data_IF_157286507899
#
_entry.id   IF_157286507899
#
_cell.length_a   1.000
_cell.length_b   1.000
_cell.length_c   1.000
_cell.angle_alpha   90.00
_cell.angle_beta   90.00
_cell.angle_gamma   90.00
#
_symmetry.space_group_name_H-M   'P 1'
#
loop_
_entity.id
_entity.type
_entity.pdbx_description
1 polymer ?
#
# COMPACT_ATOMS: atom_id res chain seq x y z
N UNK A 1 -15.39 -9.47 -1.14
CA UNK A 1 -14.67 -10.59 -1.55
C UNK A 1 -13.96 -11.34 -0.44
N UNK A 2 -13.53 -12.43 -0.96
CA UNK A 2 -13.36 -13.98 -0.22
C UNK A 2 -12.06 -13.95 0.18
N UNK A 3 -11.66 -14.60 1.43
CA UNK A 3 -10.11 -14.61 1.57
C UNK A 3 -9.20 -15.52 0.62
N UNK A 4 -9.43 -16.70 -0.13
CA UNK A 4 -9.32 -17.26 -0.83
C UNK A 4 -8.92 -16.45 -2.03
N UNK A 5 -10.22 -15.60 -2.61
CA UNK A 5 -10.17 -14.72 -3.34
C UNK A 5 -9.13 -13.64 -3.40
N UNK A 6 -9.13 -12.83 -2.01
CA UNK A 6 -7.54 -12.12 -1.98
C UNK A 6 -6.61 -12.79 -2.07
N UNK A 7 -5.87 -14.00 -1.39
CA UNK A 7 -4.69 -14.57 -1.64
C UNK A 7 -4.42 -14.92 -3.14
N UNK A 8 -5.42 -15.04 -4.34
CA UNK A 8 -5.47 -15.23 -5.36
C UNK A 8 -4.84 -13.96 -6.29
N UNK A 9 -5.47 -13.25 -6.01
CA UNK A 9 -5.67 -11.39 -6.67
C UNK A 9 -4.10 -11.08 -5.95
N UNK A 10 -3.09 -11.35 -4.72
CA UNK A 10 -2.40 -10.57 -4.36
C UNK A 10 -1.06 -12.06 -5.11
N UNK A 11 -1.74 -13.27 -5.74
CA UNK A 11 -0.61 -13.35 -6.57
C UNK A 11 -0.67 -12.93 -7.37
N UNK A 12 -1.51 -13.00 -8.46
CA UNK A 12 -1.37 -12.15 -9.45
C UNK A 12 -0.65 -10.83 -9.56
N UNK A 13 -0.96 -10.15 -8.60
CA UNK A 13 -0.23 -8.81 -8.31
C UNK A 13 1.19 -9.16 -8.23
N UNK A 14 1.71 -9.80 -7.93
CA UNK A 14 3.25 -10.22 -7.48
C UNK A 14 3.71 -10.84 -8.54
N UNK A 15 3.04 -11.60 -9.31
CA UNK A 15 3.29 -12.48 -10.47
C UNK A 15 3.64 -11.51 -11.71
N UNK A 16 2.61 -10.30 -12.17
CA UNK A 16 3.02 -9.52 -12.50
C UNK A 16 3.98 -8.63 -12.34
N UNK A 17 4.07 -8.07 -10.90
CA UNK A 17 5.07 -6.75 -10.47
C UNK A 17 6.75 -7.65 -10.98
N UNK A 18 6.39 -9.44 -10.19
CA UNK A 18 7.85 -10.15 -10.86
C UNK A 18 7.95 -9.86 -12.30
N UNK A 19 6.96 -10.15 -13.14
CA UNK A 19 7.77 -10.14 -14.90
C UNK A 19 7.99 -8.91 -15.18
N UNK A 20 7.39 -8.06 -14.73
CA UNK A 20 7.62 -6.44 -14.93
C UNK A 20 9.33 -5.94 -14.50
N UNK A 21 9.83 -6.28 -12.96
CA UNK A 21 11.28 -6.68 -12.64
C UNK A 21 11.91 -7.40 -13.55
N UNK A 22 11.85 -8.56 -14.13
CA UNK A 22 12.76 -9.24 -15.00
C UNK A 22 12.73 -8.93 -16.15
N UNK A 23 11.86 -8.16 -16.85
CA UNK A 23 12.09 -6.88 -18.24
C UNK A 23 12.95 -6.27 -17.90
N UNK A 24 12.80 -5.45 -16.59
CA UNK A 24 13.62 -3.96 -16.49
C UNK A 24 15.10 -4.57 -15.77
N UNK A 25 15.59 -5.61 -15.23
CA UNK A 25 16.54 -6.21 -14.92
C UNK A 25 17.20 -7.13 -16.70
N UNK A 26 16.48 -7.61 -17.52
CA UNK A 26 16.83 -8.10 -18.66
C UNK A 26 17.54 -6.85 -19.53
N UNK A 27 16.73 -5.86 -19.43
CA UNK A 27 17.23 -4.70 -20.50
C UNK A 27 18.50 -3.99 -20.17
N UNK A 28 18.85 -4.09 -18.41
CA UNK A 28 19.93 -3.41 -17.75
C UNK A 28 20.88 -4.21 -17.70
N UNK A 29 21.26 -5.04 -17.60
CA UNK A 29 22.02 -6.08 -17.89
C UNK A 29 22.89 -6.32 -18.89
N UNK A 30 22.27 -6.29 -20.19
CA UNK A 30 22.82 -5.67 -21.44
C UNK A 30 23.39 -4.69 -21.52
N UNK A 31 23.46 -3.76 -20.98
CA UNK A 31 24.02 -2.34 -20.71
C UNK A 31 25.44 -2.34 -19.94
N UNK A 32 26.24 -1.45 -20.76
CA UNK A 32 27.89 -1.48 -20.18
C UNK A 32 27.70 -0.67 -18.98
N UNK A 33 28.07 -1.02 -17.62
CA UNK A 33 28.59 -0.61 -16.61
C UNK A 33 29.29 0.64 -16.48
N UNK A 34 29.23 1.95 -16.71
CA UNK A 34 30.34 2.78 -17.15
C UNK A 34 31.02 2.98 -15.41
N UNK A 35 30.20 2.38 -14.28
CA UNK A 35 31.26 2.56 -12.52
C UNK A 35 31.81 1.52 -12.31
N UNK A 36 31.96 0.60 -13.23
CA UNK A 36 32.67 -0.59 -13.00
C UNK A 36 34.28 -0.20 -14.19
N UNK A 37 35.55 -0.60 -13.44
CA UNK A 37 36.75 -0.74 -13.45
C UNK A 37 36.94 -1.06 -14.75
N UNK A 38 36.46 -2.55 -14.99
CA UNK A 38 36.82 -3.42 -15.90
C UNK A 38 35.58 -2.82 -16.84
N UNK A 39 34.57 -2.18 -17.19
CA UNK A 39 33.94 -1.80 -17.90
C UNK A 39 32.96 -2.90 -18.23
N UNK A 40 32.62 -3.88 -17.17
CA UNK A 40 31.88 -4.82 -17.20
C UNK A 40 30.52 -4.37 -17.61
N UNK A 41 29.16 -5.40 -17.98
CA UNK A 41 27.59 -5.26 -17.78
C UNK A 41 27.19 -5.00 -16.50
N UNK A 42 26.07 -4.44 -16.36
CA UNK A 42 25.93 -4.48 -15.15
C UNK A 42 25.13 -6.11 -14.68
N UNK A 43 24.82 -6.01 -13.72
CA UNK A 43 24.87 -7.17 -12.58
C UNK A 43 23.85 -7.04 -11.61
N UNK A 44 22.91 -7.81 -10.95
CA UNK A 44 22.09 -8.04 -9.87
C UNK A 44 22.88 -7.77 -8.75
N UNK A 45 23.85 -8.37 -8.68
CA UNK A 45 24.70 -8.51 -7.26
C UNK A 45 25.78 -6.61 -7.11
N UNK A 46 25.69 -6.22 -8.22
CA UNK A 46 26.04 -4.63 -8.36
C UNK A 46 24.92 -3.85 -7.85
N UNK A 47 23.62 -4.37 -8.15
CA UNK A 47 22.40 -3.21 -7.82
C UNK A 47 22.41 -3.60 -6.32
N UNK A 48 22.60 -4.78 -6.00
CA UNK A 48 22.22 -5.50 -4.66
C UNK A 48 23.52 -4.47 -3.50
N UNK A 49 24.78 -4.46 -3.76
CA UNK A 49 25.67 -3.62 -3.48
C UNK A 49 25.38 -2.10 -3.55
N UNK A 50 24.64 -1.87 -4.14
CA UNK A 50 24.25 -0.29 -4.47
C UNK A 50 22.84 0.06 -3.37
N UNK A 51 22.48 -0.68 -3.28
CA UNK A 51 21.17 -0.73 -2.44
C UNK A 51 22.05 -0.66 -0.95
N UNK A 52 22.48 -1.34 -0.67
CA UNK A 52 23.60 -1.84 0.90
C UNK A 52 24.17 -0.17 0.90
N UNK A 53 24.80 0.68 0.17
CA UNK A 53 25.71 1.44 0.26
C UNK A 53 24.60 2.50 0.54
N UNK A 54 23.37 2.55 -0.10
CA UNK A 54 22.60 3.85 -0.31
C UNK A 54 21.83 3.17 1.17
N UNK A 55 21.34 2.33 1.39
CA UNK A 55 21.00 2.33 3.21
C UNK A 55 21.86 2.61 3.98
N UNK A 56 23.13 2.13 4.08
CA UNK A 56 24.71 2.32 4.83
C UNK A 56 24.59 4.22 4.69
N UNK A 57 24.39 4.61 3.83
CA UNK A 57 24.17 6.39 3.50
C UNK A 57 23.13 6.64 4.85
N UNK A 58 22.03 6.29 4.20
CA UNK A 58 21.01 7.11 4.91
C UNK A 58 21.36 6.83 6.50
N UNK A 59 21.76 5.46 6.85
CA UNK A 59 21.70 5.06 8.36
C UNK A 59 22.94 6.04 9.09
N UNK A 60 23.48 6.66 7.97
CA UNK A 60 24.72 7.36 9.03
C UNK A 60 24.91 8.63 8.44
N UNK A 61 24.13 9.06 8.18
CA UNK A 61 23.52 10.95 8.00
C UNK A 61 22.76 11.53 8.99
N UNK A 62 23.57 12.74 9.26
CA UNK A 62 23.04 13.82 10.73
C UNK A 62 22.09 14.28 9.82
N UNK A 63 21.15 14.55 10.61
CA UNK A 63 19.89 15.72 10.65
C UNK A 63 20.51 16.87 10.67
N UNK A 64 21.75 17.47 11.57
CA UNK A 64 22.43 18.86 11.43
C UNK A 64 22.73 18.91 10.15
N UNK A 65 23.38 17.55 9.26
CA UNK A 65 23.99 18.33 7.84
C UNK A 65 23.24 18.33 6.77
N UNK A 66 21.79 17.70 6.95
CA UNK A 66 20.84 18.30 6.28
C UNK A 66 19.89 19.79 6.40
N UNK A 67 20.34 19.88 8.05
CA UNK A 67 19.38 21.40 7.84
C UNK A 67 20.59 22.43 8.11
N UNK A 68 21.95 22.35 7.84
CA UNK A 68 22.90 23.14 7.69
C UNK A 68 22.73 23.13 5.99
N UNK A 69 22.77 22.34 5.07
CA UNK A 69 22.57 22.22 3.48
C UNK A 69 20.77 23.36 3.46
N UNK A 70 19.68 23.14 3.94
CA UNK A 70 18.68 23.54 3.71
C UNK A 70 18.99 24.82 3.83
N UNK A 71 19.62 25.83 4.87
CA UNK A 71 20.09 26.87 5.51
C UNK A 71 20.71 27.53 4.26
N UNK A 72 21.67 26.93 3.63
CA UNK A 72 22.60 27.39 2.63
C UNK A 72 21.90 27.50 1.16
N UNK A 73 21.26 26.92 1.25
CA UNK A 73 20.42 26.70 -0.19
C UNK A 73 19.39 27.41 -0.12
N UNK A 74 18.67 27.90 0.90
CA UNK A 74 18.01 28.86 1.60
C UNK A 74 18.73 30.16 1.22
N UNK A 75 19.56 30.42 1.55
CA UNK A 75 20.58 31.54 1.32
C UNK A 75 20.55 31.93 -0.41
N UNK A 76 21.48 30.86 -1.21
CA UNK A 76 21.30 31.05 -2.46
C UNK A 76 20.01 31.38 -3.12
N UNK A 77 19.30 30.19 -2.95
CA UNK A 77 17.71 31.09 -3.41
C UNK A 77 17.52 32.46 -3.32
N UNK A 78 17.34 32.79 -1.90
CA UNK A 78 17.91 34.29 -1.35
C UNK A 78 18.92 35.70 -2.89
N UNK A 79 19.74 34.72 -3.03
CA UNK A 79 20.57 35.35 -3.59
C UNK A 79 20.73 35.42 -5.36
N UNK A 80 20.17 34.31 -5.58
CA UNK A 80 19.10 34.18 -6.76
C UNK A 80 18.40 35.25 -7.14
N UNK A 81 17.24 35.33 -6.17
CA UNK A 81 16.16 36.22 -6.23
C UNK A 81 16.82 37.46 -6.59
N UNK A 82 17.78 37.87 -5.47
CA UNK A 82 18.10 39.52 -5.15
C UNK A 82 18.74 39.48 -7.05
N UNK A 83 19.13 39.14 -7.32
CA UNK A 83 20.59 38.72 -8.67
C UNK A 83 19.32 38.73 -9.56
N UNK A 84 18.52 38.16 -9.64
CA UNK A 84 17.10 38.31 -10.81
C UNK A 84 16.52 39.68 -10.74
N UNK A 85 16.42 40.11 -9.45
CA UNK A 85 15.60 41.51 -8.99
C UNK A 85 16.83 42.51 -9.44
N UNK A 86 17.63 42.69 -9.16
CA UNK A 86 18.81 43.38 -9.89
C UNK A 86 18.95 43.62 -11.32
N UNK A 87 18.85 42.46 -12.26
CA UNK A 87 18.85 42.60 -13.15
C UNK A 87 17.86 43.12 -14.05
N UNK A 88 16.82 42.82 -13.32
CA UNK A 88 15.12 44.06 -14.11
C UNK A 88 15.05 44.44 -13.83
N UNK A 89 15.81 45.52 -12.47
CA UNK A 89 15.62 46.91 -11.90
C UNK A 89 16.50 47.82 -13.60
N UNK A 90 17.73 46.91 -13.33
CA UNK A 90 18.65 47.54 -14.41
C UNK A 90 17.69 47.83 -15.33
N UNK A 91 17.44 46.54 -16.08
CA UNK A 91 17.06 47.05 -17.34
C UNK A 91 15.72 47.72 -17.50
N UNK A 92 14.77 47.88 -16.40
CA UNK A 92 13.51 48.66 -16.19
C UNK A 92 13.68 50.36 -16.36
N UNK A 93 15.32 50.50 -15.31
CA UNK A 93 16.05 51.90 -15.43
C UNK A 93 15.96 52.19 -16.84
N UNK A 94 16.32 51.53 -17.75
CA UNK A 94 16.78 51.61 -19.20
C UNK A 94 15.45 52.41 -20.14
N UNK A 95 14.25 51.99 -19.91
CA UNK A 95 12.89 52.44 -20.67
C UNK A 95 12.62 53.20 -19.55
N UNK A 96 12.37 54.33 -19.02
CA UNK A 96 11.74 55.17 -18.39
C UNK A 96 10.50 55.32 -18.92
N UNK A 97 9.38 55.35 -17.99
CA UNK A 97 7.82 55.08 -19.13
C UNK A 97 7.35 55.09 -17.57
N UNK A 98 6.38 56.28 -17.26
CA UNK A 98 5.52 56.84 -16.16
C UNK A 98 4.66 55.32 -16.48
N UNK A 99 4.44 54.28 -16.99
CA UNK A 99 3.48 53.44 -16.65
C UNK A 99 4.45 52.59 -15.71
N UNK A 100 5.75 52.39 -15.35
CA UNK A 100 6.34 51.43 -14.78
C UNK A 100 6.43 52.08 -13.15
N UNK A 101 5.86 53.40 -13.07
CA UNK A 101 6.81 54.03 -11.63
C UNK A 101 6.04 52.82 -10.73
N UNK A 102 4.75 52.22 -10.53
CA UNK A 102 4.39 51.44 -9.47
C UNK A 102 5.06 49.87 -9.40
N UNK A 103 5.37 49.71 -10.18
CA UNK A 103 5.95 48.38 -11.21
C UNK A 103 7.73 48.13 -10.07
N UNK A 104 7.99 49.65 -10.25
CA UNK A 104 9.58 49.92 -9.89
C UNK A 104 9.73 49.97 -8.38
N UNK A 105 8.57 50.71 -7.93
CA UNK A 105 7.80 51.18 -6.76
C UNK A 105 8.31 49.45 -5.32
N UNK A 106 7.36 48.63 -5.97
CA UNK A 106 7.05 47.46 -5.58
C UNK A 106 8.33 46.41 -5.78
N UNK A 107 8.99 46.40 -7.04
CA UNK A 107 10.12 45.59 -6.70
C UNK A 107 11.27 46.41 -5.55
N UNK A 108 11.50 47.48 -5.27
CA UNK A 108 12.06 48.20 -4.52
C UNK A 108 11.87 47.64 -2.77
N UNK A 109 10.51 47.33 -2.65
CA UNK A 109 9.65 46.31 -1.59
C UNK A 109 10.32 44.86 -1.34
N UNK A 110 10.37 44.71 -2.51
CA UNK A 110 10.68 42.70 -3.11
C UNK A 110 12.07 43.16 -2.16
N UNK A 111 12.89 43.98 -3.05
CA UNK A 111 14.62 43.73 -3.10
C UNK A 111 14.93 44.06 -1.22
N UNK A 112 14.24 44.78 -1.03
CA UNK A 112 14.28 44.92 1.07
C UNK A 112 14.34 44.60 1.90
N UNK A 113 12.82 43.58 1.12
CA UNK A 113 12.10 42.31 1.85
C UNK A 113 13.07 40.99 1.43
N UNK A 114 13.61 40.58 0.47
CA UNK A 114 14.59 39.82 -0.05
C UNK A 114 16.19 40.07 0.59
N UNK A 115 16.43 41.33 1.21
CA UNK A 115 18.23 41.53 1.36
C UNK A 115 17.51 41.05 3.37
N UNK A 116 16.84 42.11 3.26
CA UNK A 116 15.91 41.62 4.78
C UNK A 116 16.42 39.89 5.57
N UNK A 117 15.72 39.17 4.91
CA UNK A 117 15.50 37.32 4.82
C UNK A 117 16.98 36.85 4.74
N UNK A 118 17.90 37.69 3.66
CA UNK A 118 19.23 37.12 3.09
C UNK A 118 20.18 37.36 4.60
N UNK A 119 20.01 38.95 5.48
CA UNK A 119 20.90 39.31 6.42
C UNK A 119 20.80 38.19 7.60
N UNK A 120 18.79 37.68 7.98
CA UNK A 120 18.50 36.84 8.65
C UNK A 120 19.36 35.32 8.87
N UNK A 121 19.22 34.89 7.55
CA UNK A 121 19.67 33.53 6.80
C UNK A 121 21.17 33.98 7.46
N UNK A 122 22.24 34.58 7.11
CA UNK A 122 23.64 34.97 6.95
C UNK A 122 24.25 34.99 8.47
N UNK A 123 23.10 35.76 9.29
CA UNK A 123 23.32 36.04 10.99
C UNK A 123 23.52 34.48 11.16
N UNK A 124 22.51 33.39 11.34
CA UNK A 124 22.42 32.23 11.54
C UNK A 124 23.32 31.71 11.41
N UNK A 125 24.15 31.09 9.88
CA UNK A 125 25.08 30.71 9.84
C UNK A 125 26.21 31.06 10.29
N UNK A 126 26.45 32.27 11.19
CA UNK A 126 27.72 32.93 11.41
C UNK A 126 28.39 33.87 10.28
N UNK A 127 27.98 33.92 9.59
CA UNK A 127 28.35 35.20 8.48
C UNK A 127 28.20 34.21 6.94
N UNK A 128 28.81 34.82 6.13
CA UNK A 128 29.17 34.43 4.81
C UNK A 128 29.30 33.01 4.94
N UNK A 129 29.00 31.74 4.64
CA UNK A 129 29.26 30.08 4.71
C UNK A 129 30.98 30.50 4.15
N UNK A 130 31.92 30.05 4.57
CA UNK A 130 33.08 29.76 4.23
C UNK A 130 33.13 28.85 3.59
N UNK A 131 32.33 27.66 3.50
CA UNK A 131 31.86 26.50 1.88
C UNK A 131 31.31 26.96 1.03
N UNK A 132 30.88 28.34 0.81
CA UNK A 132 30.50 29.00 -0.34
C UNK A 132 31.49 29.06 -1.19
N UNK A 133 32.81 29.11 -0.43
CA UNK A 133 33.92 29.91 -1.24
C UNK A 133 34.91 29.03 -1.68
N UNK A 134 35.55 28.69 -2.62
CA UNK A 134 36.20 27.57 -3.47
C UNK A 134 36.20 27.39 -4.59
N UNK A 135 36.88 26.32 -5.14
CA UNK A 135 37.28 25.96 -6.83
C UNK A 135 36.65 25.33 -7.11
N UNK A 136 35.47 24.43 -6.35
CA UNK A 136 34.78 23.34 -6.71
C UNK A 136 32.91 23.71 -6.11
N UNK A 137 32.51 25.19 -5.97
CA UNK A 137 31.44 25.93 -4.77
C UNK A 137 30.95 26.21 -6.19
N UNK A 138 30.73 26.49 -7.07
CA UNK A 138 29.67 26.67 -8.48
C UNK A 138 28.81 25.71 -8.68
N UNK A 139 29.70 24.31 -9.01
CA UNK A 139 28.68 23.46 -9.48
C UNK A 139 27.57 22.76 -8.06
N UNK A 140 28.72 22.84 -6.97
CA UNK A 140 27.62 22.15 -5.46
C UNK A 140 26.87 23.18 -5.28
N UNK A 141 26.93 24.51 -5.33
CA UNK A 141 25.98 25.88 -5.19
C UNK A 141 24.81 25.21 -6.00
N UNK A 142 25.07 25.24 -7.47
CA UNK A 142 23.76 25.16 -8.28
C UNK A 142 23.12 23.76 -8.13
N UNK A 143 24.10 22.45 -7.40
CA UNK A 143 23.55 21.98 -7.38
C UNK A 143 22.37 21.26 -5.79
N UNK A 144 22.79 22.19 -5.17
CA UNK A 144 21.95 22.73 -3.68
C UNK A 144 20.33 23.17 -4.07
N UNK A 145 20.83 24.59 -5.25
CA UNK A 145 19.81 25.09 -5.53
C UNK A 145 18.65 24.38 -6.60
N UNK A 146 19.12 23.21 -7.19
CA UNK A 146 18.38 22.74 -7.55
C UNK A 146 17.48 21.53 -7.14
N UNK A 147 18.32 21.12 -6.01
CA UNK A 147 17.12 20.33 -4.92
C UNK A 147 16.23 21.29 -3.70
N UNK A 148 16.86 22.15 -3.28
CA UNK A 148 15.78 23.30 -3.00
C UNK A 148 14.26 23.31 -3.17
N UNK A 149 14.98 24.18 -4.50
CA UNK A 149 13.66 23.95 -5.48
C UNK A 149 13.08 22.37 -5.66
N UNK A 150 13.05 21.81 -6.39
CA UNK A 150 12.55 19.92 -5.75
C UNK A 150 11.93 19.44 -4.70
N UNK A 151 12.41 19.90 -3.46
CA UNK A 151 12.17 19.73 -2.05
C UNK A 151 10.83 20.50 -2.06
N UNK A 152 11.08 21.67 -1.93
CA UNK A 152 9.88 22.74 -1.95
C UNK A 152 8.97 22.05 -3.03
N UNK A 153 9.14 21.32 -4.32
CA UNK A 153 8.24 20.75 -5.30
C UNK A 153 7.50 19.00 -4.54
N UNK A 154 8.14 18.86 -3.54
CA UNK A 154 7.52 17.67 -3.29
C UNK A 154 6.68 17.89 -2.31
N UNK A 155 6.90 18.91 -1.36
CA UNK A 155 6.25 19.21 -0.33
C UNK A 155 4.93 19.87 -1.17
N UNK A 156 5.05 20.65 -1.79
CA UNK A 156 3.74 20.84 -2.95
C UNK A 156 2.56 19.82 -3.63
N UNK A 157 3.85 19.19 -3.70
CA UNK A 157 3.11 17.70 -4.47
C UNK A 157 2.26 16.47 -3.09
N UNK A 158 2.90 16.36 -2.12
CA UNK A 158 2.47 15.79 -0.92
C UNK A 158 1.11 16.94 -0.51
N UNK A 159 1.19 17.83 -0.47
CA UNK A 159 -0.01 18.77 -0.50
C UNK A 159 -1.31 18.20 -1.21
N UNK A 160 -0.98 18.39 -2.31
CA UNK A 160 -2.19 18.70 -4.07
C UNK A 160 -2.55 17.27 -3.29
N UNK A 161 -2.03 16.20 -3.16
CA UNK A 161 -1.91 14.70 -3.04
C UNK A 161 -3.23 14.39 -1.96
N UNK A 162 -2.53 15.45 -0.44
CA UNK A 162 -3.33 14.66 0.45
C UNK A 162 -4.86 15.75 -0.11
N UNK A 163 -5.00 16.80 -0.72
CA UNK A 163 -5.79 16.93 -1.00
C UNK A 163 -6.90 16.37 -1.94
N UNK A 164 -6.42 15.72 -2.66
CA UNK A 164 -7.12 14.62 -3.44
C UNK A 164 -7.87 13.26 -3.27
N UNK A 165 -7.20 13.10 -2.11
CA UNK A 165 -7.14 11.79 -0.77
C UNK A 165 -8.70 11.84 -0.90
N UNK A 166 -9.77 12.50 -0.13
CA UNK A 166 -10.92 12.44 -0.35
C UNK A 166 -12.00 12.29 -1.10
N UNK A 167 -11.92 12.22 -2.68
CA UNK A 167 -12.35 12.30 -3.71
C UNK A 167 -12.03 10.72 -4.09
N UNK A 168 -11.00 10.23 -3.71
CA UNK A 168 -10.74 8.71 -3.96
C UNK A 168 -11.04 7.61 -3.22
N UNK A 169 -12.10 8.02 -1.77
CA UNK A 169 -12.16 6.95 -0.63
C UNK A 169 -13.44 6.06 -1.35
N UNK A 170 -13.95 6.48 -2.66
CA UNK A 170 -15.03 5.11 -3.25
C UNK A 170 -16.30 5.67 -2.47
N UNK A 171 -16.20 6.49 -1.36
CA UNK A 171 -17.43 7.17 -0.74
C UNK A 171 -17.87 8.52 -1.47
N UNK A 172 -19.32 8.53 -2.11
CA UNK A 172 -19.77 9.62 -2.93
C UNK A 172 -19.29 10.63 -1.75
N UNK A 173 -18.36 11.58 -2.39
CA UNK A 173 -18.25 13.15 -1.64
C UNK A 173 -19.43 14.20 -2.20
N UNK A 174 -20.23 14.65 -1.30
CA UNK A 174 -21.42 15.22 -1.49
C UNK A 174 -20.72 16.70 -1.89
N UNK A 175 -21.41 17.05 -3.60
CA UNK A 175 -21.49 18.44 -3.88
C UNK A 175 -20.91 19.65 -2.85
N UNK A 176 -21.11 19.80 -2.31
CA UNK A 176 -20.44 20.64 -1.34
C UNK A 176 -18.97 20.48 -0.90
N UNK A 177 -18.80 18.94 -0.87
CA UNK A 177 -16.88 18.70 -0.32
C UNK A 177 -16.38 18.73 -1.51
N UNK A 178 -17.18 17.88 -2.27
CA UNK A 178 -16.06 18.57 -4.02
C UNK A 178 -16.18 19.95 -4.21
N UNK A 179 -16.85 20.80 -4.26
CA UNK A 179 -16.68 21.94 -4.06
C UNK A 179 -15.49 22.71 -3.95
N UNK A 180 -15.60 22.43 -2.71
CA UNK A 180 -14.32 22.78 -1.54
C UNK A 180 -12.99 22.28 -1.82
N UNK A 181 -13.02 20.86 -2.14
CA UNK A 181 -11.68 20.30 -2.82
C UNK A 181 -11.45 20.90 -3.85
N UNK A 182 -12.47 21.21 -4.84
CA UNK A 182 -11.70 21.68 -6.40
C UNK A 182 -11.14 22.88 -6.32
N UNK A 183 -11.61 23.99 -5.34
CA UNK A 183 -11.57 25.25 -4.87
C UNK A 183 -10.18 25.18 -3.71
N UNK A 184 -9.91 24.29 -3.01
CA UNK A 184 -8.25 24.05 -2.50
C UNK A 184 -7.33 23.99 -3.66
N UNK A 185 -7.81 23.05 -4.46
CA UNK A 185 -6.64 22.26 -5.93
C UNK A 185 -6.39 24.05 -6.23
N UNK A 186 -7.33 24.72 -6.86
CA UNK A 186 -7.43 25.95 -7.12
C UNK A 186 -6.49 27.14 -6.89
N UNK A 187 -6.54 27.22 -5.52
CA UNK A 187 -5.63 28.12 -4.54
C UNK A 187 -4.39 27.63 -4.60
N UNK A 188 -4.20 26.34 -4.77
CA UNK A 188 -2.85 25.75 -4.85
C UNK A 188 -2.04 26.15 -6.34
N UNK A 189 -2.71 26.33 -7.19
CA UNK A 189 -2.06 26.39 -8.39
C UNK A 189 -1.02 27.32 -9.17
N UNK A 190 -1.06 28.57 -8.49
CA UNK A 190 -0.15 29.63 -8.61
C UNK A 190 0.88 29.63 -7.66
N UNK A 191 0.70 29.01 -6.40
CA UNK A 191 2.35 28.61 -5.44
C UNK A 191 2.46 27.61 -6.34
N UNK A 192 2.43 26.57 -6.85
CA UNK A 192 2.97 25.55 -7.95
C UNK A 192 4.01 25.80 -8.72
N UNK A 193 2.74 26.71 -9.56
CA UNK A 193 3.61 27.23 -10.91
C UNK A 193 4.91 28.04 -9.94
N UNK A 194 4.66 29.19 -9.52
CA UNK A 194 6.10 29.52 -9.17
C UNK A 194 7.06 29.01 -8.87
N UNK A 195 6.92 27.98 -7.66
CA UNK A 195 8.00 26.88 -7.65
C UNK A 195 8.45 26.17 -8.82
N UNK A 196 7.70 25.73 -9.55
CA UNK A 196 7.87 25.06 -10.62
C UNK A 196 8.49 25.76 -11.95
N UNK A 197 8.52 26.85 -11.92
CA UNK A 197 9.42 27.75 -13.09
C UNK A 197 10.58 28.14 -12.27
N UNK A 198 10.74 28.19 -10.85
CA UNK A 198 12.29 28.37 -9.87
C UNK A 198 12.94 26.94 -10.39
N UNK A 199 12.28 25.47 -10.25
CA UNK A 199 12.50 24.61 -10.43
C UNK A 199 13.40 24.45 -11.74
N UNK A 200 12.15 24.68 -12.77
CA UNK A 200 13.09 24.71 -14.01
C UNK A 200 14.03 25.75 -14.24
N UNK A 201 14.01 26.38 -14.22
CA UNK A 201 15.02 27.69 -14.27
C UNK A 201 16.39 27.02 -13.33
N UNK A 202 16.42 26.41 -12.30
CA UNK A 202 17.95 26.27 -11.52
C UNK A 202 18.05 25.26 -12.33
N UNK A 203 17.52 23.84 -12.68
CA UNK A 203 18.03 22.59 -13.33
C UNK A 203 18.24 23.04 -14.62
N UNK A 204 17.66 23.87 -15.65
CA UNK A 204 18.12 24.33 -17.12
C UNK A 204 19.44 24.96 -16.58
N UNK A 205 19.83 25.84 -15.75
CA UNK A 205 21.30 26.57 -15.22
C UNK A 205 22.28 25.47 -15.29
N UNK A 206 21.54 24.55 -14.14
CA UNK A 206 22.98 23.63 -13.55
C UNK A 206 23.52 22.49 -15.19
N UNK A 207 21.67 22.29 -15.74
CA UNK A 207 22.07 21.10 -16.76
C UNK A 207 23.29 22.01 -17.63
N UNK A 208 23.00 22.96 -18.18
CA UNK A 208 23.64 24.31 -19.28
C UNK A 208 25.13 24.34 -18.81
N UNK A 209 25.40 24.34 -17.44
CA UNK A 209 26.57 24.90 -17.11
C UNK A 209 27.61 23.50 -17.05
N UNK A 210 27.03 22.35 -16.75
CA UNK A 210 27.89 21.28 -15.59
C UNK A 210 27.61 20.14 -16.27
N UNK A 211 26.35 19.85 -17.21
CA UNK A 211 25.86 18.78 -17.97
C UNK A 211 25.54 18.80 -19.23
N UNK A 212 25.81 19.71 -20.31
CA UNK A 212 25.40 19.94 -21.33
C UNK A 212 24.37 18.39 -22.20
N UNK A 213 25.56 17.56 -21.91
CA UNK A 213 24.97 16.17 -22.75
C UNK A 213 23.45 15.91 -22.44
N UNK A 214 23.09 16.27 -21.20
CA UNK A 214 21.89 15.60 -20.85
C UNK A 214 20.81 16.40 -20.81
N UNK A 215 21.29 17.69 -21.20
CA UNK A 215 20.17 19.03 -21.56
C UNK A 215 19.05 18.55 -22.35
N UNK A 216 19.01 17.63 -22.98
CA UNK A 216 18.05 17.48 -24.44
C UNK A 216 17.44 16.02 -23.80
N UNK A 217 17.66 14.86 -22.54
CA UNK A 217 17.10 14.04 -22.56
C UNK A 217 15.48 14.62 -22.25
N UNK A 218 14.69 13.36 -22.39
CA UNK A 218 13.80 13.61 -22.03
C UNK A 218 13.30 13.75 -20.63
N UNK A 219 13.77 12.92 -19.53
CA UNK A 219 13.64 13.60 -18.20
C UNK A 219 14.01 14.63 -17.43
N UNK A 220 15.15 15.68 -18.79
CA UNK A 220 15.07 16.81 -18.29
C UNK A 220 14.51 17.74 -18.93
N UNK A 221 13.46 17.70 -19.25
CA UNK A 221 12.37 18.72 -20.76
C UNK A 221 11.94 19.15 -19.12
N UNK A 222 11.72 20.55 -19.25
CA UNK A 222 10.77 21.61 -18.06
C UNK A 222 9.44 21.17 -17.96
N UNK A 223 9.11 20.78 -16.35
CA UNK A 223 8.17 20.44 -15.57
C UNK A 223 6.90 21.03 -16.23
N UNK A 224 5.94 20.56 -16.93
CA UNK A 224 4.43 21.56 -16.78
C UNK A 224 4.16 21.48 -15.33
N UNK A 225 2.93 22.37 -15.44
CA UNK A 225 1.84 22.01 -14.14
C UNK A 225 0.90 20.85 -13.90
N UNK A 226 0.58 20.51 -15.22
CA UNK A 226 -0.12 19.64 -16.05
C UNK A 226 0.66 17.95 -15.17
N UNK A 227 1.53 17.73 -15.82
CA UNK A 227 2.76 16.77 -15.52
C UNK A 227 2.86 16.70 -14.17
N UNK A 228 2.99 17.90 -13.87
CA UNK A 228 3.52 17.65 -11.89
C UNK A 228 2.20 17.30 -11.04
N UNK A 229 1.15 17.68 -11.67
CA UNK A 229 -0.06 17.61 -10.91
C UNK A 229 -0.61 15.98 -11.23
N UNK A 230 0.15 15.42 -11.90
CA UNK A 230 -0.62 13.61 -12.49
C UNK A 230 0.60 12.75 -11.98
N UNK A 231 1.63 13.37 -11.45
CA UNK A 231 2.69 12.66 -10.74
C UNK A 231 2.45 11.98 -9.61
N UNK A 232 2.69 10.83 -9.62
CA UNK A 232 2.53 9.76 -8.44
C UNK A 232 3.70 10.61 -7.30
N UNK A 233 3.18 10.27 -6.15
CA UNK A 233 4.14 10.07 -5.09
C UNK A 233 5.95 9.19 -5.07
N UNK A 234 4.87 8.12 -5.75
CA UNK A 234 6.14 6.99 -5.78
C UNK A 234 6.78 6.99 -7.27
N UNK A 235 6.91 8.17 -7.77
CA UNK A 235 7.25 8.49 -9.24
C UNK A 235 8.40 8.13 -8.94
N UNK A 236 9.41 7.75 -9.59
CA UNK A 236 10.99 7.79 -9.77
C UNK A 236 11.29 9.15 -9.66
N UNK A 237 10.95 10.19 -10.36
CA UNK A 237 11.24 11.64 -10.13
C UNK A 237 11.65 11.79 -8.47
N UNK A 238 10.87 11.65 -7.86
CA UNK A 238 10.74 12.11 -6.55
C UNK A 238 12.31 11.13 -5.65
N UNK A 239 12.27 9.73 -6.37
CA UNK A 239 13.46 9.01 -5.88
C UNK A 239 15.05 9.70 -5.60
N UNK A 240 15.26 10.62 -6.45
CA UNK A 240 16.80 11.27 -6.37
C UNK A 240 16.37 12.53 -5.39
N UNK A 241 14.97 13.09 -4.67
CA UNK A 241 14.92 14.25 -3.96
C UNK A 241 15.68 14.16 -2.77
N UNK A 242 15.90 12.81 -1.90
CA UNK A 242 16.70 12.49 -0.61
C UNK A 242 18.26 11.96 -0.77
N UNK A 243 18.71 12.42 -2.05
CA UNK A 243 19.90 12.02 -1.96
C UNK A 243 20.97 13.47 -2.35
N UNK A 244 21.17 13.96 -1.04
CA UNK A 244 21.85 15.05 -0.98
C UNK A 244 23.85 14.21 -0.86
N UNK A 245 24.57 14.99 -1.34
CA UNK A 245 25.64 14.61 -0.93
C UNK A 245 26.53 13.04 -1.79
N UNK A 246 25.86 12.08 -1.77
CA UNK A 246 26.43 10.64 -2.45
C UNK A 246 26.87 11.20 -4.36
N UNK A 247 27.77 11.52 -4.24
CA UNK A 247 28.23 10.94 -5.74
C UNK A 247 28.56 9.45 -6.75
N UNK A 248 27.84 8.60 -5.64
CA UNK A 248 28.06 7.34 -5.28
C UNK A 248 27.01 6.82 -6.89
N UNK A 249 27.24 5.52 -7.75
CA UNK A 249 26.10 5.14 -8.38
C UNK A 249 24.94 5.32 -8.75
N UNK A 250 24.14 4.92 -7.42
CA UNK A 250 22.68 4.72 -7.03
C UNK A 250 21.80 6.28 -6.90
N UNK A 251 23.19 7.20 -6.44
CA UNK A 251 22.94 8.45 -7.03
C UNK A 251 22.94 9.20 -8.37
N UNK A 252 23.79 9.07 -8.75
CA UNK A 252 23.80 9.25 -10.07
C UNK A 252 22.91 8.97 -11.06
N UNK A 253 23.43 8.01 -11.16
CA UNK A 253 22.37 6.79 -12.90
C UNK A 253 21.19 6.53 -12.61
N UNK A 254 20.38 7.13 -13.08
CA UNK A 254 18.85 6.44 -13.19
C UNK A 254 18.93 5.20 -13.62
N UNK A 255 19.74 4.57 -14.54
CA UNK A 255 19.55 3.08 -14.98
C UNK A 255 19.97 2.34 -13.54
N UNK A 256 20.72 2.58 -12.57
CA UNK A 256 21.60 2.09 -11.29
C UNK A 256 20.19 2.06 -10.74
N UNK A 257 19.21 3.19 -10.15
CA UNK A 257 18.08 3.33 -9.26
C UNK A 257 17.18 2.47 -9.92
N UNK A 258 17.08 2.38 -11.17
CA UNK A 258 15.70 1.16 -11.86
C UNK A 258 16.44 -0.32 -11.45
N UNK A 259 17.70 -0.50 -11.58
CA UNK A 259 18.19 -1.42 -11.25
C UNK A 259 18.16 -2.56 -9.95
N UNK A 260 17.93 -1.05 -9.01
CA UNK A 260 18.15 -1.41 -7.21
C UNK A 260 16.54 -2.02 -6.84
N UNK A 261 15.98 -0.58 -7.66
CA UNK A 261 14.20 -1.15 -7.36
C UNK A 261 13.67 -2.32 -8.23
N UNK A 262 14.17 -2.88 -9.10
CA UNK A 262 13.63 -4.34 -10.15
C UNK A 262 14.60 -4.87 -9.15
N UNK A 263 15.53 -5.41 -8.45
CA UNK A 263 16.35 -6.02 -7.74
C UNK A 263 15.16 -6.53 -6.22
N UNK A 264 15.28 -4.89 -5.64
CA UNK A 264 14.12 -5.10 -4.63
C UNK A 264 12.43 -6.04 -4.79
N UNK A 265 12.13 -4.72 -6.22
CA UNK A 265 10.61 -6.26 -6.53
C UNK A 265 10.82 -7.21 -6.75
N UNK A 266 12.14 -8.26 -7.16
CA UNK A 266 12.23 -9.62 -7.04
C UNK A 266 12.12 -9.87 -5.73
N UNK A 267 13.24 -9.66 -4.97
CA UNK A 267 13.11 -10.04 -3.75
C UNK A 267 11.92 -10.08 -2.87
N UNK A 268 10.99 -8.92 -3.10
CA UNK A 268 9.83 -8.43 -2.09
C UNK A 268 9.09 -9.50 -2.79
N UNK A 269 9.07 -9.46 -4.38
CA UNK A 269 8.00 -10.91 -4.79
C UNK A 269 7.95 -12.32 -4.14
N UNK A 270 9.39 -12.56 -4.32
CA UNK A 270 9.72 -14.38 -3.37
C UNK A 270 9.13 -14.23 -1.84
N UNK A 271 9.57 -13.15 -1.21
CA UNK A 271 8.72 -13.35 -0.01
C UNK A 271 7.17 -13.14 0.38
N UNK A 272 6.60 -12.51 -0.94
CA UNK A 272 5.11 -12.62 -1.09
C UNK A 272 4.66 -13.80 -1.03
N UNK A 273 5.23 -14.69 -2.27
CA UNK A 273 4.70 -16.37 -2.56
C UNK A 273 5.03 -17.02 -1.78
N UNK A 274 5.95 -16.74 -0.93
CA UNK A 274 6.62 -17.45 0.08
C UNK A 274 5.22 -17.04 1.50
N UNK A 275 4.58 -16.04 1.96
CA UNK A 275 3.55 -15.57 2.60
C UNK A 275 2.24 -16.37 2.08
N UNK A 276 2.18 -15.97 0.65
CA UNK A 276 0.41 -16.65 -0.06
C UNK A 276 0.60 -18.05 0.09
N UNK A 277 1.59 -18.84 0.29
CA UNK A 277 1.78 -19.73 0.20
C UNK A 277 1.62 -20.68 2.06
N UNK A 278 2.00 -19.51 2.95
CA UNK A 278 1.71 -20.31 4.27
C UNK A 278 0.49 -19.35 4.52
N UNK A 279 -0.18 -18.62 4.09
CA UNK A 279 -1.84 -18.12 4.24
C UNK A 279 -2.89 -18.91 3.56
N UNK A 280 -2.35 -19.34 2.46
CA UNK A 280 -3.01 -20.41 2.10
C UNK A 280 -3.22 -22.02 2.55
N UNK A 281 -1.95 -22.67 3.04
CA UNK A 281 -2.33 -23.91 4.12
C UNK A 281 -2.59 -23.32 5.61
N UNK A 282 -3.00 -21.80 5.95
CA UNK A 282 -3.35 -21.90 7.10
C UNK A 282 -4.76 -21.70 6.90
N UNK A 283 -5.25 -21.25 6.19
CA UNK A 283 -6.77 -20.61 5.55
C UNK A 283 -7.27 -22.42 5.68
N UNK A 284 -6.59 -23.73 4.82
CA UNK A 284 -6.83 -24.52 4.59
C UNK A 284 -6.95 -25.37 6.08
N UNK A 285 -5.98 -25.47 6.78
CA UNK A 285 -5.85 -26.12 8.04
C UNK A 285 -6.62 -25.54 8.45
N UNK A 286 -7.48 -24.46 9.57
CA UNK A 286 -8.40 -23.62 10.13
C UNK A 286 -10.06 -24.49 9.67
N UNK A 287 -10.09 -24.19 8.48
CA UNK A 287 -11.14 -25.20 7.86
C UNK A 287 -11.33 -26.35 8.03
N UNK A 288 -10.33 -27.20 7.75
CA UNK A 288 -10.51 -28.26 7.81
C UNK A 288 -10.55 -28.58 9.81
N UNK A 289 -9.75 -27.89 10.10
CA UNK A 289 -9.80 -27.87 12.01
C UNK A 289 -11.21 -27.75 12.34
N UNK A 290 -11.53 -26.54 12.04
CA UNK A 290 -13.15 -26.13 12.53
C UNK A 290 -14.46 -26.99 12.27
N UNK A 291 -14.02 -27.84 10.45
CA UNK A 291 -15.21 -28.80 10.58
C UNK A 291 -15.06 -29.59 11.09
N UNK A 292 -13.84 -30.25 11.99
CA UNK A 292 -13.46 -31.66 12.09
C UNK A 292 -14.07 -31.14 13.83
N UNK A 293 -13.54 -29.97 14.61
CA UNK A 293 -14.38 -29.80 16.04
C UNK A 293 -15.57 -29.71 15.98
N UNK A 294 -16.36 -29.08 14.74
CA UNK A 294 -18.11 -29.22 14.46
C UNK A 294 -18.61 -30.70 15.17
N UNK A 295 -17.73 -31.77 14.11
CA UNK A 295 -18.14 -32.94 13.87
C UNK A 295 -18.17 -33.67 14.95
N UNK A 296 -17.09 -33.22 15.53
CA UNK A 296 -16.81 -33.98 16.93
C UNK A 296 -17.79 -33.64 18.09
N UNK A 297 -18.17 -32.13 18.15
CA UNK A 297 -19.26 -31.95 19.57
C UNK A 297 -20.46 -32.71 18.89
N UNK A 298 -20.84 -32.69 17.21
CA UNK A 298 -22.19 -32.76 16.83
C UNK A 298 -22.16 -34.85 17.33
N UNK A 299 -21.13 -35.61 16.98
CA UNK A 299 -21.07 -36.73 17.14
C UNK A 299 -21.29 -36.72 18.85
N UNK A 300 -20.30 -36.26 19.58
CA UNK A 300 -20.09 -36.83 21.28
C UNK A 300 -21.83 -36.40 21.57
N UNK A 301 -22.73 -35.13 21.01
CA UNK A 301 -23.79 -35.16 21.40
C UNK A 301 -25.07 -36.28 21.65
N UNK A 302 -24.83 -36.67 19.88
CA UNK A 302 -25.75 -37.47 19.45
C UNK A 302 -25.08 -39.59 20.24
N UNK A 303 -23.76 -39.37 20.55
CA UNK A 303 -23.49 -40.48 21.02
C UNK A 303 -24.00 -40.70 22.56
N UNK A 304 -23.95 -39.48 23.23
CA UNK A 304 -24.92 -39.49 24.97
C UNK A 304 -26.49 -39.50 24.84
N UNK A 305 -27.11 -38.83 23.44
CA UNK A 305 -28.53 -39.04 22.92
C UNK A 305 -28.45 -40.67 23.65
N UNK A 306 -27.90 -41.15 22.52
CA UNK A 306 -28.01 -42.76 22.38
C UNK A 306 -27.75 -43.94 23.35
N UNK A 307 -26.68 -43.05 24.27
CA UNK A 307 -26.61 -43.62 26.12
C UNK A 307 -27.34 -43.12 26.90
N UNK A 308 -28.04 -41.84 26.80
CA UNK A 308 -29.43 -41.39 27.25
C UNK A 308 -30.27 -42.28 27.45
N UNK A 309 -31.03 -42.48 26.13
CA UNK A 309 -32.08 -43.69 25.91
C UNK A 309 -32.15 -44.78 26.77
N UNK A 310 -30.89 -45.77 26.75
CA UNK A 310 -30.54 -46.85 27.39
C UNK A 310 -30.42 -46.34 29.01
N UNK A 311 -29.99 -45.44 29.41
CA UNK A 311 -29.96 -45.51 30.85
C UNK A 311 -31.03 -44.76 31.74
N UNK A 312 -32.05 -45.54 32.47
CA UNK A 312 -32.94 -45.39 33.13
C UNK A 312 -32.94 -44.11 34.62
N UNK A 313 -31.34 -44.14 34.71
CA UNK A 313 -31.21 -42.62 35.94
C UNK A 313 -29.88 -42.10 35.78
N UNK A 314 -30.07 -41.33 34.89
CA UNK A 314 -29.14 -40.43 34.25
C UNK A 314 -29.18 -38.84 34.75
N UNK A 315 -29.16 -38.62 36.26
CA UNK A 315 -29.26 -36.88 36.07
C UNK A 315 -28.19 -36.22 36.21
N UNK A 316 -27.04 -36.85 35.72
CA UNK A 316 -25.56 -36.02 35.78
C UNK A 316 -25.61 -35.20 34.65
N UNK A 317 -25.14 -33.50 34.59
CA UNK A 317 -24.71 -32.49 33.83
C UNK A 317 -23.56 -32.35 32.88
N UNK A 318 -24.15 -33.48 31.70
CA UNK A 318 -22.93 -33.51 30.48
C UNK A 318 -22.77 -32.48 29.72
N UNK A 319 -23.44 -31.70 29.49
CA UNK A 319 -23.28 -30.07 28.60
C UNK A 319 -22.94 -29.52 29.45
N UNK A 320 -21.75 -29.57 30.37
CA UNK A 320 -21.44 -28.11 31.20
C UNK A 320 -21.09 -26.80 31.14
N UNK A 321 -20.63 -27.08 29.67
CA UNK A 321 -20.13 -25.47 29.70
C UNK A 321 -21.17 -24.75 28.49
N UNK A 322 -22.90 -25.61 28.44
CA UNK A 322 -23.56 -24.34 28.04
C UNK A 322 -24.43 -23.98 28.95
N UNK A 323 -24.29 -22.61 29.07
CA UNK A 323 -25.36 -22.12 29.87
C UNK A 323 -26.40 -22.13 29.34
N UNK A 324 -27.57 -22.60 29.35
CA UNK A 324 -29.15 -22.39 28.63
C UNK A 324 -30.09 -22.09 29.87
N UNK A 325 -29.91 -21.44 30.54
CA UNK A 325 -30.52 -21.35 31.78
C UNK A 325 -30.55 -22.69 32.50
N UNK A 326 -32.04 -22.46 33.55
CA UNK A 326 -32.92 -23.97 34.26
C UNK A 326 -33.43 -24.94 33.32
N UNK A 327 -32.29 -25.46 32.20
CA UNK A 327 -33.21 -26.31 31.20
C UNK A 327 -32.33 -27.73 31.29
N UNK A 328 -33.30 -28.98 31.36
CA UNK A 328 -32.58 -30.24 31.10
C UNK A 328 -31.91 -30.46 29.92
N UNK A 329 -31.17 -31.59 30.02
CA UNK A 329 -29.68 -32.03 29.13
C UNK A 329 -30.78 -32.45 28.36
N UNK A 330 -31.61 -33.21 28.12
CA UNK A 330 -32.63 -33.57 26.91
C UNK A 330 -33.13 -32.21 26.36
N UNK A 331 -33.70 -31.31 26.78
CA UNK A 331 -33.57 -30.44 25.92
C UNK A 331 -32.89 -29.40 25.38
N UNK A 332 -31.84 -29.16 26.01
CA UNK A 332 -30.70 -28.49 25.67
C UNK A 332 -30.17 -29.27 24.46
N UNK A 333 -29.96 -30.26 24.40
CA UNK A 333 -29.42 -31.36 23.25
C UNK A 333 -30.37 -30.95 22.23
N UNK A 334 -32.35 -31.08 22.62
CA UNK A 334 -32.68 -30.85 21.10
C UNK A 334 -32.88 -29.46 20.82
N UNK A 335 -32.09 -28.55 21.11
CA UNK A 335 -32.21 -26.91 20.90
C UNK A 335 -30.35 -27.08 20.01
N UNK A 336 -29.71 -27.35 20.82
CA UNK A 336 -28.32 -27.23 20.14
C UNK A 336 -27.82 -27.90 18.68
N UNK A 337 -28.61 -29.41 18.96
CA UNK A 337 -28.06 -30.13 17.54
C UNK A 337 -28.72 -29.90 16.46
N UNK A 338 -29.59 -29.13 16.24
CA UNK A 338 -30.07 -28.94 14.66
C UNK A 338 -29.21 -27.17 14.18
N UNK A 339 -28.87 -26.52 15.43
CA UNK A 339 -27.66 -25.05 15.00
C UNK A 339 -26.61 -25.59 14.67
N UNK A 340 -26.30 -26.76 15.20
CA UNK A 340 -24.52 -27.29 15.14
C UNK A 340 -24.60 -28.29 14.02
N UNK A 341 -25.66 -28.38 13.37
CA UNK A 341 -26.01 -29.17 12.34
C UNK A 341 -25.94 -28.32 11.25
N UNK A 342 -26.81 -27.44 11.13
CA UNK A 342 -27.21 -25.83 10.53
C UNK A 342 -25.81 -25.38 10.24
N UNK A 343 -25.10 -24.84 10.96
CA UNK A 343 -23.88 -24.31 11.35
C UNK A 343 -22.44 -25.51 10.21
N UNK A 344 -22.44 -26.32 10.64
CA UNK A 344 -21.42 -27.35 10.42
C UNK A 344 -21.72 -27.37 8.21
N UNK A 345 -23.61 -27.34 7.85
CA UNK A 345 -23.84 -26.71 6.53
C UNK A 345 -23.39 -25.47 6.07
N UNK A 346 -23.39 -24.32 6.49
CA UNK A 346 -23.01 -23.50 6.10
C UNK A 346 -21.73 -23.28 5.99
N UNK A 347 -20.31 -24.16 7.01
CA UNK A 347 -19.21 -24.01 6.91
C UNK A 347 -18.85 -25.04 5.89
N UNK A 348 -19.50 -25.93 5.45
CA UNK A 348 -19.50 -26.88 4.45
C UNK A 348 -19.66 -26.05 2.79
N UNK A 349 -21.06 -25.28 3.08
CA UNK A 349 -21.17 -23.93 1.68
C UNK A 349 -20.11 -23.52 1.57
N UNK A 350 -19.11 -22.85 2.68
CA UNK A 350 -18.32 -21.59 2.46
C UNK A 350 -16.76 -22.28 1.79
N UNK A 351 -16.51 -23.73 2.10
CA UNK A 351 -15.91 -24.56 1.85
C UNK A 351 -15.74 -24.93 0.86
N UNK A 352 -16.90 -25.27 -0.27
CA UNK A 352 -17.08 -25.72 -1.38
C UNK A 352 -17.06 -24.50 -2.25
N UNK A 353 -17.47 -23.03 -1.63
CA UNK A 353 -17.46 -22.07 -2.41
C UNK A 353 -15.71 -21.33 -2.46
N UNK A 354 -15.34 -22.42 -1.80
CA UNK A 354 -13.19 -21.79 -1.57
C UNK A 354 -12.59 -23.12 -2.75
N UNK A 355 -13.35 -23.87 -2.96
CA UNK A 355 -12.68 -25.45 -3.34
C UNK A 355 -11.76 -25.09 -4.55
N UNK A 356 -12.97 -24.21 -5.82
CA UNK A 356 -12.02 -24.31 -6.90
C UNK A 356 -11.16 -23.49 -7.05
N UNK A 357 -10.94 -21.83 -6.25
CA UNK A 357 -10.13 -21.17 -6.39
C UNK A 357 -8.61 -21.55 -5.31
N UNK A 358 -8.86 -22.42 -4.23
CA UNK A 358 -8.05 -23.61 -3.50
C UNK A 358 -7.71 -24.27 -4.86
N UNK A 359 -8.14 -25.14 -5.12
CA UNK A 359 -7.25 -26.16 -6.39
C UNK A 359 -6.38 -25.59 -7.24
N UNK A 360 -7.01 -24.18 -8.11
CA UNK A 360 -6.10 -23.61 -8.51
C UNK A 360 -4.84 -22.79 -8.38
N UNK A 361 -5.19 -22.11 -6.99
CA UNK A 361 -4.12 -21.47 -6.27
C UNK A 361 -3.20 -22.94 -5.66
N UNK A 362 -3.28 -23.81 -5.89
CA UNK A 362 -2.02 -24.95 -5.05
C UNK A 362 -1.47 -25.44 -6.20
N UNK A 363 -2.17 -25.26 -7.27
CA UNK A 363 -1.47 -26.05 -8.97
C UNK A 363 -0.52 -25.21 -9.07
N UNK A 364 -0.62 -23.44 -8.55
CA UNK A 364 -0.14 -22.79 -9.17
C UNK A 364 1.13 -22.58 -7.98
N UNK A 365 0.98 -22.77 -6.96
CA UNK A 365 2.11 -22.70 -5.83
C UNK A 365 2.94 -23.62 -5.67
N UNK A 366 2.23 -24.77 -6.21
CA UNK A 366 3.16 -25.98 -5.88
C UNK A 366 3.39 -27.04 -6.89
N UNK A 367 3.61 -26.52 -8.65
CA UNK A 367 3.88 -27.15 -9.30
C UNK A 367 3.27 -28.57 -9.79
N UNK A 368 2.42 -29.05 -9.34
CA UNK A 368 1.93 -30.26 -9.40
C UNK A 368 2.03 -31.62 -8.34
N UNK A 369 2.90 -31.01 -7.12
CA UNK A 369 2.34 -31.85 -5.86
C UNK A 369 1.71 -32.69 -5.77
N UNK A 370 1.23 -33.52 -4.70
CA UNK A 370 0.37 -34.83 -4.46
C UNK A 370 -0.69 -34.11 -3.79
N UNK A 371 -1.36 -32.59 -3.59
CA UNK A 371 -2.47 -32.27 -3.02
C UNK A 371 -2.43 -32.89 -1.78
N UNK A 372 -0.96 -32.77 -0.67
CA UNK A 372 -1.06 -33.72 0.74
C UNK A 372 -1.62 -33.17 1.68
N UNK A 373 -2.41 -31.88 1.63
CA UNK A 373 -3.27 -31.60 2.15
C UNK A 373 -4.13 -31.84 2.66
N UNK A 374 -4.80 -32.21 4.31
CA UNK A 374 -5.99 -32.61 4.47
C UNK A 374 -7.08 -32.20 4.55
N UNK A 375 -7.16 -30.94 3.50
CA UNK A 375 -8.28 -30.37 2.79
C UNK A 375 -8.80 -31.14 1.80
N UNK A 376 -7.91 -31.64 0.94
CA UNK A 376 -8.15 -32.02 -0.74
C UNK A 376 -9.22 -33.29 -0.22
N UNK A 377 -8.85 -34.36 1.07
CA UNK A 377 -9.19 -35.92 1.62
C UNK A 377 -10.50 -35.06 2.00
N UNK A 378 -10.98 -34.34 2.82
CA UNK A 378 -11.81 -33.63 3.17
C UNK A 378 -13.07 -33.12 2.39
N UNK A 379 -12.76 -32.59 1.46
CA UNK A 379 -13.60 -32.09 0.08
C UNK A 379 -14.07 -33.41 -0.41
N UNK A 380 -13.15 -34.05 -0.93
CA UNK A 380 -13.86 -35.37 -1.32
C UNK A 380 -14.86 -36.03 -0.63
N UNK A 381 -14.49 -35.93 0.78
CA UNK A 381 -15.59 -36.32 1.65
C UNK A 381 -17.10 -35.68 1.52
N UNK A 382 -16.87 -34.27 1.32
CA UNK A 382 -18.06 -33.40 1.24
C UNK A 382 -18.86 -33.39 0.19
N UNK A 383 -18.21 -33.73 -1.07
CA UNK A 383 -18.97 -33.75 -2.49
C UNK A 383 -19.62 -34.81 -2.40
N UNK A 384 -19.52 -36.21 -1.81
CA UNK A 384 -19.61 -37.41 -1.88
C UNK A 384 -20.60 -37.71 -1.31
N UNK A 385 -21.12 -36.76 0.03
CA UNK A 385 -21.95 -36.74 0.84
C UNK A 385 -23.55 -35.78 0.21
N UNK A 386 -22.87 -34.84 -0.63
CA UNK A 386 -24.00 -33.88 -1.17
C UNK A 386 -24.21 -34.61 -2.54
N UNK A 387 -23.54 -35.37 -3.20
CA UNK A 387 -24.09 -36.38 -4.20
C UNK A 387 -25.11 -37.45 -3.59
N UNK A 388 -24.97 -37.95 -2.62
CA UNK A 388 -25.62 -38.93 -1.71
C UNK A 388 -27.03 -38.79 -1.24
N UNK A 389 -26.89 -37.23 -1.24
CA UNK A 389 -28.45 -36.29 -0.57
C UNK A 389 -29.10 -35.88 -1.40
N UNK A 390 -28.54 -35.71 -3.06
CA UNK A 390 -29.32 -35.21 -4.00
C UNK A 390 -29.71 -35.90 -4.95
N UNK A 391 -29.52 -37.79 -4.42
CA UNK A 391 -30.53 -39.15 -5.25
C UNK A 391 -31.57 -38.70 -4.62
N UNK A 392 -32.81 -39.25 -5.88
CA UNK A 392 -34.15 -39.31 -5.48
C UNK A 392 -34.44 -40.23 -4.78
N UNK A 393 -35.08 -40.67 -3.50
CA UNK A 393 -35.12 -41.80 -2.80
C UNK A 393 -37.15 -41.79 -3.22
N UNK A 394 -36.80 -42.56 -3.95
CA UNK A 394 -37.41 -42.85 -5.04
C UNK A 394 -38.94 -43.48 -4.45
N UNK A 395 -39.82 -42.20 -4.11
CA UNK A 395 -41.11 -42.85 -3.49
C UNK A 395 -42.10 -42.06 -4.62
N UNK A 396 -42.58 -43.27 -4.98
CA UNK A 396 -44.08 -43.03 -5.68
C UNK A 396 -45.05 -42.23 -5.10
N UNK A 397 -45.57 -41.15 -5.41
CA UNK A 397 -46.88 -40.47 -4.78
C UNK A 397 -47.16 -39.26 -5.84
N UNK A 398 -48.29 -39.77 -6.39
CA UNK A 398 -49.37 -39.63 -7.14
C UNK A 398 -49.83 -38.03 -6.52
N UNK A 399 -49.87 -36.56 -7.19
CA UNK A 399 -50.76 -35.84 -7.24
C UNK A 399 -51.97 -35.94 -6.67
N UNK A 400 -52.66 -35.73 -5.25
CA UNK A 400 -53.91 -35.54 -4.77
C UNK A 400 -53.89 -33.49 -4.81
N UNK A 401 -54.88 -33.32 -5.88
CA UNK A 401 -55.11 -31.74 -5.85
C UNK A 401 -56.23 -31.75 -4.29
N UNK A 402 -56.30 -31.08 -3.39
CA UNK A 402 -57.42 -30.29 -3.02
C UNK A 402 -57.23 -28.60 -2.94
N UNK A 403 -57.97 -28.14 -3.22
CA UNK A 403 -58.12 -26.09 -3.14
C UNK A 403 -58.92 -25.80 -1.85
N UNK A 404 -58.39 -24.60 -1.35
CA UNK A 404 -59.46 -23.72 -0.21
C UNK A 404 -59.74 -24.42 1.09
N UNK A 405 -59.45 -23.06 1.91
CA UNK A 405 -59.39 -21.64 2.00
C UNK A 405 -59.16 -21.32 3.38
N UNK A 406 -58.83 -20.22 3.80
CA UNK A 406 -58.99 -19.34 5.16
C UNK A 406 -58.18 -19.61 6.26
N UNK A 407 -57.45 -18.97 6.34
CA UNK A 407 -56.91 -17.49 7.45
C UNK A 407 -57.40 -17.99 8.80
N UNK A 408 -56.56 -17.81 9.43
CA UNK A 408 -56.35 -17.19 11.02
C UNK A 408 -54.83 -16.26 11.09
N UNK A 409 -55.12 -15.45 11.76
CA UNK A 409 -53.48 -14.92 11.92
C UNK A 409 -53.11 -14.99 13.45
N UNK A 410 -51.75 -15.13 13.75
CA UNK A 410 -51.10 -14.66 14.83
C UNK A 410 -49.55 -14.11 14.40
N UNK A 411 -49.70 -12.48 15.06
CA UNK A 411 -48.26 -11.78 15.74
C UNK A 411 -48.10 -12.77 16.31
N UNK A 412 -46.97 -13.35 16.15
CA UNK A 412 -45.66 -13.57 17.44
C UNK A 412 -44.27 -13.29 16.85
N UNK A 413 -43.98 -12.02 17.23
CA UNK A 413 -42.09 -11.47 16.86
C UNK A 413 -41.53 -12.13 17.80
N UNK A 414 -41.00 -13.48 17.43
CA UNK A 414 -39.96 -14.06 18.03
C UNK A 414 -38.31 -13.36 17.27
N UNK A 415 -38.07 -12.55 18.68
CA UNK A 415 -36.44 -12.33 17.91
C UNK A 415 -35.92 -13.34 18.08
N UNK A 416 -35.53 -13.02 16.42
CA UNK A 416 -34.68 -14.43 16.11
C UNK A 416 -33.32 -14.01 16.70
N UNK A 417 -32.40 -14.54 17.27
CA UNK A 417 -30.78 -14.51 18.19
C UNK A 417 -30.21 -14.70 16.89
N UNK A 418 -29.31 -13.72 16.86
CA UNK A 418 -28.13 -13.94 15.99
C UNK A 418 -26.78 -14.89 16.36
N UNK A 419 -27.11 -16.04 15.38
CA UNK A 419 -26.13 -17.21 15.40
C UNK A 419 -24.43 -16.38 16.13
N UNK A 420 -24.33 -15.05 15.65
CA UNK A 420 -22.94 -14.87 16.40
C UNK A 420 -23.08 -14.50 17.46
N UNK A 421 -24.05 -14.34 18.03
CA UNK A 421 -24.25 -14.02 20.03
C UNK A 421 -24.22 -15.08 20.35
N UNK A 422 -25.13 -16.58 20.47
CA UNK A 422 -24.79 -17.93 20.56
C UNK A 422 -23.68 -18.75 20.74
N UNK A 423 -22.76 -18.03 19.43
CA UNK A 423 -21.13 -18.70 19.36
C UNK A 423 -20.44 -17.81 20.51
N UNK A 424 -20.76 -16.53 20.73
CA UNK A 424 -19.83 -15.76 21.24
C UNK A 424 -20.23 -16.16 23.03
N UNK A 425 -21.17 -16.74 23.78
CA UNK A 425 -21.67 -17.62 24.53
C UNK A 425 -21.11 -18.91 24.84
N UNK A 426 -20.63 -19.74 23.74
CA UNK A 426 -19.81 -20.74 23.78
C UNK A 426 -18.50 -20.66 23.64
N UNK A 427 -17.83 -20.19 24.90
CA UNK A 427 -16.33 -19.67 25.04
C UNK A 427 -15.84 -20.70 24.26
N UNK A 428 -15.08 -20.32 22.54
CA UNK A 428 -14.42 -21.43 22.36
C UNK A 428 -12.77 -20.18 21.68
N UNK A 429 -12.75 -19.36 22.46
CA UNK A 429 -11.73 -18.80 22.74
C UNK A 429 -10.87 -18.64 24.07
N UNK A 430 -10.50 -19.80 24.14
CA UNK A 430 -9.62 -20.15 25.33
C UNK A 430 -7.93 -21.29 24.89
N UNK A 431 -6.99 -20.76 23.99
CA UNK A 431 -6.40 -20.87 23.50
C UNK A 431 -5.35 -20.52 22.40
N UNK A 432 -5.16 -19.11 22.68
CA UNK A 432 -3.82 -18.29 21.95
C UNK A 432 -2.93 -18.86 23.30
N UNK A 433 -1.86 -19.20 22.72
CA UNK A 433 -0.84 -19.23 23.11
C UNK A 433 0.02 -18.39 22.76
N UNK A 434 0.34 -17.41 23.38
CA UNK A 434 1.10 -16.52 22.95
C UNK A 434 2.62 -17.09 22.08
N UNK A 435 2.94 -16.60 20.92
CA UNK A 435 4.21 -16.49 20.48
C UNK A 435 4.92 -15.43 19.97
N UNK A 436 5.38 -14.40 21.06
CA UNK A 436 6.43 -13.58 21.07
C UNK A 436 7.10 -13.59 21.73
N UNK A 437 8.66 -14.14 21.25
CA UNK A 437 9.87 -14.33 21.97
C UNK A 437 10.73 -14.36 20.70
#
# INVERSE_FOLDING_TARGET
MNVVQWLWQKHRIASAKQLDAEKTLGSLIVLRNPFDVNEGMYTPDFFKSQWTDQVNFQKGHDDAQTEENERLASFLDQEATLTRLRSELNNMVDLFNPSSYNRILEMVHEFATAEERQRAIATNLGGVPMHLTGPNDEERNARLLVWHAKSRLYVHAVELHAERQPLSRGTPVGTTLTTRILAAMDRRKKPIQTSLKKFNIYRTDYLTRFAPNCLTLPENQPLTYHTFSNLSLDHAFWQDVYLYHSRAPWALSADVRKGIQAVLVMDRTAEEFVMIRQELNNVMSWAVNHHQKICERIDNIELRRDAAVNDIDGTDEWLPDIKLGDIDNTTKMQLVLPILVEYKARHEALMINWALDVVELWDQIHEGDNREHSWFNLMDCIADQHVRRDEPAGRDEEPVRREGDDNVGADDAGEELDPADVLSMLDLEAGVVDIAG
#
